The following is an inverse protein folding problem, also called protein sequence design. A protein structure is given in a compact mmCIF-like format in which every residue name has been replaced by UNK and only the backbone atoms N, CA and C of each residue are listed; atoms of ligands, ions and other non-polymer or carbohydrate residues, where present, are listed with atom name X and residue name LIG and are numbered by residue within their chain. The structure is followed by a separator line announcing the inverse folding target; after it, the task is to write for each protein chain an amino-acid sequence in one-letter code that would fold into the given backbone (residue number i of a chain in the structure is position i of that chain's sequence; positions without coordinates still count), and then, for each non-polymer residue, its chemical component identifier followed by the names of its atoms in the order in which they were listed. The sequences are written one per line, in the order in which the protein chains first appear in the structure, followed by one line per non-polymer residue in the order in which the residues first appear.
data_IF_514126968826
#
_entry.id   IF_514126968826
#
_cell.length_a   1.000
_cell.length_b   1.000
_cell.length_c   1.000
_cell.angle_alpha   90.00
_cell.angle_beta   90.00
_cell.angle_gamma   90.00
#
_symmetry.space_group_name_H-M   'P 1'
#
loop_
_entity.id
_entity.type
_entity.pdbx_description
1 polymer ?
#
# COMPACT_ATOMS: atom_id res chain seq x y z
N UNK A 1 46.46 11.29 30.59
CA UNK A 1 45.34 10.22 30.66
C UNK A 1 44.96 10.23 29.27
N UNK A 2 45.34 9.63 28.20
CA UNK A 2 44.84 10.25 26.90
C UNK A 2 43.33 9.58 26.35
N UNK A 3 42.90 10.74 26.57
CA UNK A 3 41.32 9.91 26.35
C UNK A 3 41.38 9.32 24.58
N UNK A 4 41.40 8.26 24.42
CA UNK A 4 41.14 7.58 23.47
C UNK A 4 39.82 8.08 22.39
N UNK A 5 40.11 8.74 21.60
CA UNK A 5 39.36 9.62 20.75
C UNK A 5 38.92 8.32 19.78
N UNK A 6 37.51 7.77 20.18
CA UNK A 6 37.00 6.71 19.28
C UNK A 6 36.64 7.31 17.93
N UNK A 7 36.87 8.09 17.65
CA UNK A 7 36.47 8.90 16.04
C UNK A 7 37.43 8.27 15.16
N UNK A 8 36.46 7.97 14.04
CA UNK A 8 37.16 7.00 13.17
C UNK A 8 37.85 7.99 12.29
N UNK A 9 39.38 8.28 11.84
CA UNK A 9 39.77 9.54 11.28
C UNK A 9 39.78 8.53 9.60
N UNK A 10 38.59 9.07 8.85
CA UNK A 10 38.12 8.65 7.16
C UNK A 10 39.42 8.62 6.70
N UNK A 11 40.75 9.81 6.86
CA UNK A 11 41.88 9.81 5.69
C UNK A 11 42.88 8.72 6.28
N UNK A 12 42.65 7.97 7.03
CA UNK A 12 43.38 6.86 7.20
C UNK A 12 43.21 5.44 6.85
N UNK A 13 42.19 5.74 6.60
CA UNK A 13 41.53 4.49 5.74
C UNK A 13 41.71 4.49 3.93
N UNK A 14 42.72 3.23 3.95
CA UNK A 14 42.95 3.12 2.39
C UNK A 14 41.41 2.57 1.65
N UNK A 15 41.71 2.71 0.07
CA UNK A 15 40.61 2.44 -0.76
C UNK A 15 39.38 1.30 -0.44
N UNK A 16 40.45 0.10 -0.20
CA UNK A 16 39.78 -1.18 -0.11
C UNK A 16 39.15 -1.39 1.32
N UNK A 17 39.46 -0.67 2.04
CA UNK A 17 38.94 -0.18 3.94
C UNK A 17 37.40 0.06 3.41
N UNK A 18 37.93 1.44 3.08
CA UNK A 18 36.44 2.01 2.55
C UNK A 18 35.42 1.33 1.73
N UNK A 19 35.70 1.06 0.59
CA UNK A 19 34.83 -0.30 -0.01
C UNK A 19 34.44 -1.19 0.76
N UNK A 20 35.26 -2.29 1.43
CA UNK A 20 34.65 -3.45 2.29
C UNK A 20 33.71 -2.11 3.52
N UNK A 21 34.19 -1.21 3.84
CA UNK A 21 33.04 -1.18 4.85
C UNK A 21 31.57 -0.42 4.30
N UNK A 22 31.65 0.16 2.97
CA UNK A 22 30.85 0.51 2.55
C UNK A 22 29.51 -0.50 2.01
N UNK A 23 30.65 -1.58 0.92
CA UNK A 23 29.76 -2.66 0.90
C UNK A 23 29.16 -3.61 1.69
N UNK A 24 29.80 -3.89 2.81
CA UNK A 24 28.99 -4.55 4.41
C UNK A 24 27.40 -3.64 4.36
N UNK A 25 27.54 -2.59 4.04
CA UNK A 25 26.25 -1.55 4.20
C UNK A 25 25.24 -1.46 3.20
N UNK A 26 25.93 -1.55 2.16
CA UNK A 26 25.50 -1.97 1.11
C UNK A 26 24.32 -2.90 1.10
N UNK A 27 25.32 -3.93 1.45
CA UNK A 27 24.27 -5.17 1.38
C UNK A 27 23.30 -5.79 2.69
N UNK A 28 23.72 -4.90 4.12
CA UNK A 28 22.62 -5.25 4.92
C UNK A 28 21.02 -4.27 4.82
N UNK A 29 21.66 -2.82 4.00
CA UNK A 29 20.01 -2.40 4.22
C UNK A 29 19.93 -1.29 2.85
N UNK A 30 20.26 -2.54 1.93
CA UNK A 30 20.18 -2.10 0.80
C UNK A 30 19.68 -0.58 0.58
N UNK A 31 21.36 -0.11 0.17
CA UNK A 31 21.45 1.70 -0.18
C UNK A 31 22.05 1.88 -1.58
N UNK A 32 21.21 1.72 -2.51
CA UNK A 32 21.51 1.71 -3.77
C UNK A 32 21.45 3.35 -4.50
N UNK A 33 21.20 4.35 -3.56
CA UNK A 33 21.20 5.97 -4.23
C UNK A 33 21.81 6.30 -3.23
N UNK A 34 22.65 7.84 -3.90
CA UNK A 34 23.42 8.58 -2.88
C UNK A 34 22.20 9.28 -1.70
N UNK A 35 20.66 9.43 -1.78
CA UNK A 35 20.27 10.24 -0.96
C UNK A 35 19.85 8.86 0.32
N UNK A 36 19.79 8.04 0.38
CA UNK A 36 19.82 7.04 1.04
C UNK A 36 20.78 6.51 2.01
N UNK A 37 22.09 7.10 1.12
CA UNK A 37 23.55 6.92 1.88
C UNK A 37 23.04 7.79 2.60
N UNK A 38 22.87 9.27 2.31
CA UNK A 38 22.94 10.28 2.85
C UNK A 38 21.64 10.09 4.59
N UNK A 39 20.66 9.91 4.14
CA UNK A 39 19.91 9.50 5.34
C UNK A 39 20.31 8.53 5.91
N UNK A 40 20.99 7.28 5.74
CA UNK A 40 21.61 6.26 6.89
C UNK A 40 22.53 6.94 7.19
N UNK A 41 23.91 7.76 6.74
CA UNK A 41 24.48 8.81 7.74
C UNK A 41 24.20 9.30 8.47
N UNK A 42 22.74 10.17 8.34
CA UNK A 42 22.48 11.22 9.57
C UNK A 42 21.96 10.22 10.61
N UNK A 43 21.46 8.81 10.67
CA UNK A 43 21.10 7.61 11.26
C UNK A 43 22.77 7.43 12.13
N UNK A 44 23.96 6.92 11.27
CA UNK A 44 25.04 6.43 11.63
C UNK A 44 25.97 7.24 11.88
N UNK A 45 26.00 8.73 11.85
CA UNK A 45 27.23 9.80 11.95
C UNK A 45 28.29 9.22 11.83
N UNK A 46 28.71 8.58 12.60
CA UNK A 46 30.31 7.75 13.24
C UNK A 46 30.95 6.72 12.30
N UNK A 47 29.86 5.75 11.62
CA UNK A 47 30.19 4.80 11.26
C UNK A 47 30.55 4.42 9.86
N UNK A 48 30.37 5.31 9.17
CA UNK A 48 30.36 6.04 7.59
C UNK A 48 30.92 7.18 6.89
N UNK A 49 31.77 7.17 6.47
CA UNK A 49 32.30 8.57 5.49
C UNK A 49 31.27 9.60 5.35
N UNK A 50 31.52 10.87 4.97
CA UNK A 50 30.83 11.57 4.17
C UNK A 50 30.46 11.51 2.82
N UNK A 51 29.56 11.85 2.19
CA UNK A 51 29.35 11.63 0.66
C UNK A 51 29.87 12.62 -0.03
N UNK A 52 30.55 13.67 0.20
CA UNK A 52 31.68 14.51 0.14
C UNK A 52 33.24 13.67 -0.12
N UNK A 53 33.66 13.17 0.99
CA UNK A 53 34.48 12.54 1.22
C UNK A 53 34.53 11.17 -0.03
N UNK A 54 33.68 10.50 -0.18
CA UNK A 54 33.06 9.76 -0.93
C UNK A 54 33.71 10.20 -2.26
N UNK A 55 32.79 11.20 -2.74
CA UNK A 55 32.96 11.86 -4.19
C UNK A 55 34.65 11.88 -4.45
N UNK A 56 35.17 12.93 -3.04
CA UNK A 56 36.46 12.97 -3.30
C UNK A 56 37.00 11.89 -3.88
N UNK A 57 37.21 10.81 -2.65
CA UNK A 57 38.09 9.44 -3.40
C UNK A 57 37.60 8.66 -4.65
N UNK A 58 36.18 8.43 -4.98
CA UNK A 58 35.19 7.70 -5.62
C UNK A 58 34.93 8.24 -7.31
N UNK A 59 35.09 9.74 -7.04
CA UNK A 59 34.32 10.51 -7.97
C UNK A 59 32.92 10.93 -8.12
N UNK A 60 32.08 9.65 -7.35
CA UNK A 60 30.82 9.54 -7.30
C UNK A 60 30.50 8.15 -6.53
N UNK A 61 28.71 8.58 -5.89
CA UNK A 61 28.32 7.36 -5.14
C UNK A 61 28.40 6.07 -6.41
N UNK A 62 27.78 6.36 -7.67
CA UNK A 62 27.69 5.52 -8.34
C UNK A 62 29.35 5.24 -9.19
N UNK A 63 30.27 5.94 -8.86
CA UNK A 63 31.83 4.86 -8.83
C UNK A 63 31.73 4.34 -8.31
N UNK A 64 32.20 4.65 -7.03
CA UNK A 64 32.02 3.69 -6.05
C UNK A 64 31.23 2.32 -5.72
N UNK A 65 29.87 2.51 -6.41
CA UNK A 65 29.45 0.94 -6.75
C UNK A 65 29.42 0.23 -7.92
N UNK A 66 29.98 1.11 -8.86
CA UNK A 66 30.85 0.14 -9.88
C UNK A 66 31.80 -0.44 -9.60
N UNK A 67 33.10 0.64 -8.91
CA UNK A 67 34.34 -0.30 -8.33
C UNK A 67 33.78 -1.15 -7.26
N UNK A 68 32.93 -1.60 -6.77
CA UNK A 68 32.67 -2.57 -5.94
C UNK A 68 31.85 -3.56 -6.91
N UNK A 69 31.43 -3.80 -8.05
CA UNK A 69 30.68 -4.33 -8.96
C UNK A 69 28.93 -4.42 -8.40
N UNK A 70 29.14 -3.67 -7.78
CA UNK A 70 27.52 -3.24 -7.20
C UNK A 70 26.42 -2.46 -8.20
N UNK A 71 24.93 -3.18 -8.47
CA UNK A 71 23.97 -2.59 -9.33
C UNK A 71 23.96 -1.22 -8.85
N UNK A 72 24.38 -0.04 -9.38
CA UNK A 72 23.90 1.44 -9.21
C UNK A 72 21.95 1.20 -9.85
N UNK A 73 21.40 2.14 -8.71
CA UNK A 73 20.37 2.50 -9.48
C UNK A 73 19.89 3.18 -10.89
N UNK A 74 19.88 2.50 -11.67
CA UNK A 74 19.66 2.88 -12.98
C UNK A 74 18.00 3.25 -13.48
N UNK A 75 17.47 4.32 -13.43
CA UNK A 75 16.29 4.09 -14.42
C UNK A 75 15.97 3.32 -15.76
N UNK A 76 17.03 3.55 -16.10
CA UNK A 76 17.07 3.16 -17.88
C UNK A 76 17.27 1.30 -17.93
N UNK A 77 17.64 1.07 -16.73
CA UNK A 77 17.85 -0.37 -16.57
C UNK A 77 16.82 -1.15 -17.09
N UNK A 78 15.61 -0.60 -16.71
CA UNK A 78 14.17 -1.55 -16.54
C UNK A 78 13.84 -1.69 -18.38
N UNK A 79 14.42 -0.69 -19.20
CA UNK A 79 14.40 -1.02 -20.48
C UNK A 79 14.96 -2.38 -20.93
N UNK A 80 16.52 -2.90 -20.50
CA UNK A 80 16.60 -3.98 -20.92
C UNK A 80 15.82 -5.39 -20.61
N UNK A 81 14.92 -5.23 -19.64
CA UNK A 81 14.12 -5.86 -18.92
C UNK A 81 13.07 -6.62 -20.45
N UNK A 82 12.50 -8.00 -20.75
CA UNK A 82 11.20 -8.26 -21.66
C UNK A 82 9.87 -7.59 -20.73
N UNK A 83 9.42 -7.78 -20.95
CA UNK A 83 7.70 -7.36 -20.26
C UNK A 83 7.37 -8.83 -19.58
N UNK A 84 7.74 -10.25 -19.71
CA UNK A 84 7.90 -11.03 -18.97
C UNK A 84 8.94 -11.31 -17.95
N UNK A 85 9.83 -11.11 -17.70
CA UNK A 85 10.97 -10.81 -16.95
C UNK A 85 10.86 -9.72 -15.99
N UNK A 86 10.22 -8.65 -16.30
CA UNK A 86 9.59 -7.43 -15.60
C UNK A 86 8.69 -8.14 -14.99
N UNK A 87 7.44 -8.02 -15.46
CA UNK A 87 6.03 -8.78 -15.20
C UNK A 87 6.79 -9.89 -13.52
N UNK A 88 7.40 -11.01 -13.64
CA UNK A 88 7.46 -11.73 -13.10
C UNK A 88 8.63 -11.13 -11.77
N UNK A 89 9.77 -9.91 -12.09
CA UNK A 89 10.35 -9.54 -11.40
C UNK A 89 9.29 -8.94 -10.14
N UNK A 90 8.48 -7.73 -11.00
CA UNK A 90 7.54 -7.23 -9.79
C UNK A 90 6.78 -8.48 -9.32
N UNK A 91 6.30 -9.25 -10.05
CA UNK A 91 4.79 -10.14 -9.43
C UNK A 91 5.49 -11.41 -8.31
N UNK A 92 7.02 -11.33 -8.19
CA UNK A 92 7.69 -12.03 -6.84
C UNK A 92 7.99 -10.97 -5.58
N UNK A 93 8.17 -9.42 -5.85
CA UNK A 93 8.39 -8.86 -4.99
C UNK A 93 7.31 -8.62 -4.71
N UNK A 94 6.15 -8.33 -4.93
CA UNK A 94 4.95 -7.82 -4.18
C UNK A 94 4.51 -9.35 -3.59
N UNK A 95 4.93 -10.05 -3.92
CA UNK A 95 4.54 -12.16 -3.23
C UNK A 95 5.31 -11.43 -2.03
N UNK A 96 6.53 -11.73 -1.87
CA UNK A 96 7.80 -11.81 -0.97
C UNK A 96 7.29 -10.71 0.41
N UNK A 97 6.81 -9.58 -0.55
CA UNK A 97 6.59 -8.31 0.79
C UNK A 97 5.54 -8.13 0.90
N UNK A 98 4.35 -8.71 0.87
CA UNK A 98 2.81 -8.84 0.87
C UNK A 98 2.25 -7.54 0.44
N UNK A 99 2.33 -6.99 -0.96
CA UNK A 99 1.99 -5.60 -1.06
C UNK A 99 0.70 -5.82 -1.77
N UNK A 100 -0.53 -4.97 -0.99
CA UNK A 100 -1.81 -5.30 -1.22
C UNK A 100 -2.40 -3.88 -2.29
N UNK A 101 -0.91 -2.49 -2.00
CA UNK A 101 -1.89 -1.86 -3.10
C UNK A 101 -0.56 -1.14 -4.20
N UNK A 102 -0.80 -0.66 -4.87
CA UNK A 102 0.18 0.53 -5.89
C UNK A 102 0.67 1.61 -4.75
N UNK A 103 -0.31 1.74 -3.76
CA UNK A 103 0.25 3.34 -2.84
C UNK A 103 1.54 2.61 -2.20
N UNK A 104 1.17 1.20 -1.34
CA UNK A 104 1.90 0.94 -0.19
C UNK A 104 3.42 0.30 -1.64
N UNK A 105 3.19 -0.50 -2.82
CA UNK A 105 4.29 -0.44 -3.44
C UNK A 105 5.48 0.99 -3.73
N UNK A 106 4.50 2.11 -4.09
CA UNK A 106 5.40 3.01 -4.42
C UNK A 106 6.44 3.19 -3.10
N UNK A 107 6.08 3.57 -1.94
CA UNK A 107 6.41 3.49 -0.73
C UNK A 107 7.29 2.64 -0.66
N UNK A 108 7.81 1.13 -0.81
CA UNK A 108 8.53 0.15 -0.65
C UNK A 108 9.67 -0.08 -1.69
N UNK A 109 8.80 0.24 -3.29
CA UNK A 109 9.74 -0.23 -4.40
C UNK A 109 11.01 0.94 -4.15
N UNK A 110 10.74 2.09 -3.90
CA UNK A 110 12.09 3.18 -3.78
C UNK A 110 13.01 2.81 -3.26
N UNK A 111 13.02 1.76 -2.03
CA UNK A 111 14.05 1.16 -0.98
C UNK A 111 14.71 -0.18 -1.32
N UNK A 112 14.00 -0.62 -2.24
CA UNK A 112 14.49 -2.12 -2.98
C UNK A 112 14.70 -2.37 -3.92
N UNK A 113 15.16 -1.36 -4.75
CA UNK A 113 15.86 -1.14 -6.48
C UNK A 113 15.04 -1.74 -7.02
N UNK A 114 13.32 -1.34 -7.13
CA UNK A 114 12.36 -1.70 -8.07
C UNK A 114 11.93 -0.84 -8.59
N UNK A 115 11.61 -0.87 -9.95
CA UNK A 115 10.50 -0.37 -10.88
C UNK A 115 9.76 0.80 -10.02
N UNK A 116 9.80 2.35 -10.68
CA UNK A 116 8.83 3.04 -10.07
C UNK A 116 7.17 3.02 -10.47
N UNK A 117 6.20 2.99 -9.65
CA UNK A 117 4.82 2.77 -10.22
C UNK A 117 4.52 3.31 -11.57
N UNK A 118 5.73 4.38 -11.69
CA UNK A 118 5.75 5.60 -13.19
C UNK A 118 5.70 4.79 -14.53
N UNK A 119 7.27 4.02 -14.35
CA UNK A 119 8.33 3.11 -14.80
C UNK A 119 7.44 1.67 -15.44
N UNK A 120 6.41 1.43 -14.27
CA UNK A 120 4.87 -0.35 -14.68
C UNK A 120 4.19 0.55 -15.45
N UNK A 121 3.41 1.95 -15.36
CA UNK A 121 2.20 2.27 -16.17
C UNK A 121 2.87 2.83 -17.30
N UNK A 122 4.21 3.28 -17.74
CA UNK A 122 4.89 3.07 -18.75
C UNK A 122 4.91 2.19 -19.71
N UNK A 123 5.33 1.07 -19.13
CA UNK A 123 5.31 -0.48 -19.63
C UNK A 123 4.32 -0.55 -19.95
N UNK A 124 3.54 -1.27 -18.94
CA UNK A 124 2.03 -1.98 -18.96
C UNK A 124 0.80 -1.23 -18.59
N UNK A 125 0.67 0.20 -19.07
CA UNK A 125 -0.74 0.69 -18.87
C UNK A 125 -1.48 0.54 -17.71
N UNK A 126 -2.78 0.37 -17.83
CA UNK A 126 -3.59 -0.02 -17.11
C UNK A 126 -3.81 -1.62 -16.60
N UNK A 127 -3.13 -2.25 -16.85
CA UNK A 127 -2.66 -3.32 -17.10
C UNK A 127 -1.95 -3.40 -15.25
N UNK A 128 -1.01 -2.60 -15.05
CA UNK A 128 -0.65 -2.44 -14.09
C UNK A 128 -1.22 -2.45 -12.73
N UNK A 129 -2.61 -2.39 -12.79
CA UNK A 129 -4.20 -2.90 -11.93
C UNK A 129 -3.64 -4.32 -11.21
N UNK A 130 -3.58 -5.52 -12.35
CA UNK A 130 -3.18 -6.72 -12.60
C UNK A 130 -2.34 -7.28 -11.53
N UNK A 131 -1.00 -6.56 -11.39
CA UNK A 131 -0.17 -6.61 -10.17
C UNK A 131 -0.57 -7.12 -8.93
N UNK A 132 -1.29 -6.10 -8.18
CA UNK A 132 -1.68 -5.58 -7.23
C UNK A 132 -3.30 -6.35 -7.12
N UNK A 133 -4.13 -7.57 -7.72
CA UNK A 133 -5.35 -7.98 -7.52
C UNK A 133 -4.89 -9.00 -7.11
N UNK A 134 -5.99 -9.48 -5.66
CA UNK A 134 -5.37 -10.24 -4.89
C UNK A 134 -5.31 -11.90 -5.91
N UNK A 135 -4.55 -12.82 -5.81
CA UNK A 135 -5.02 -14.04 -6.66
C UNK A 135 -5.83 -14.79 -5.89
N UNK A 136 -5.78 -14.22 -4.19
CA UNK A 136 -7.17 -15.37 -3.48
C UNK A 136 -8.50 -14.66 -3.20
N UNK A 137 -8.71 -13.62 -4.31
CA UNK A 137 -9.86 -12.72 -4.85
C UNK A 137 -10.60 -14.07 -5.79
N UNK A 138 -10.22 -15.37 -4.89
CA UNK A 138 -11.77 -16.67 -4.98
C UNK A 138 -12.86 -16.38 -4.26
N UNK A 139 -12.98 -15.49 -2.95
CA UNK A 139 -13.82 -14.99 -2.19
C UNK A 139 -15.11 -14.71 -3.40
N UNK A 140 -15.74 -15.86 -3.57
CA UNK A 140 -16.76 -15.57 -4.67
C UNK A 140 -17.57 -14.63 -4.33
N UNK A 141 -17.28 -13.50 -5.04
CA UNK A 141 -17.60 -11.85 -4.87
C UNK A 141 -18.83 -12.08 -4.90
N UNK A 142 -19.92 -12.05 -3.65
CA UNK A 142 -20.87 -12.18 -3.46
C UNK A 142 -21.91 -11.43 -4.33
N UNK A 143 -22.82 -11.64 -4.95
CA UNK A 143 -23.51 -11.32 -5.89
C UNK A 143 -24.36 -10.26 -5.46
N UNK A 144 -24.49 -9.17 -6.35
CA UNK A 144 -25.83 -8.36 -5.71
C UNK A 144 -26.85 -9.12 -4.83
N UNK A 145 -27.40 -9.64 -5.98
CA UNK A 145 -28.67 -10.93 -4.57
C UNK A 145 -28.24 -11.53 -3.82
N UNK A 146 -27.44 -12.26 -3.43
CA UNK A 146 -26.61 -12.27 -1.75
C UNK A 146 -26.07 -11.30 -0.68
N UNK A 147 -25.87 -10.22 -1.12
CA UNK A 147 -25.88 -9.11 -0.50
C UNK A 147 -26.93 -8.10 0.05
N UNK A 148 -27.84 -8.23 -1.32
CA UNK A 148 -29.75 -7.92 -1.04
C UNK A 148 -30.64 -8.61 -0.23
N UNK A 149 -29.98 -10.12 0.12
CA UNK A 149 -30.57 -11.62 0.81
C UNK A 149 -29.98 -11.09 2.30
N UNK A 150 -28.68 -10.96 2.33
CA UNK A 150 -28.10 -10.53 3.93
C UNK A 150 -28.79 -9.85 4.53
N UNK A 151 -28.77 -8.36 3.43
CA UNK A 151 -29.20 -7.01 3.90
C UNK A 151 -30.32 -7.35 4.86
N UNK A 152 -31.55 -7.91 3.76
CA UNK A 152 -32.92 -8.29 4.37
C UNK A 152 -33.22 -9.10 5.42
N UNK A 153 -32.04 -10.47 5.54
CA UNK A 153 -32.29 -11.05 6.50
C UNK A 153 -31.52 -10.29 7.89
N UNK A 154 -30.68 -9.79 7.73
CA UNK A 154 -30.16 -8.82 8.41
C UNK A 154 -31.51 -7.70 9.54
N UNK A 155 -32.26 -7.12 8.50
CA UNK A 155 -33.04 -6.04 8.61
C UNK A 155 -34.10 -7.26 9.52
N UNK A 156 -34.47 -8.25 9.21
CA UNK A 156 -35.51 -9.03 9.75
C UNK A 156 -34.68 -9.19 11.29
N UNK A 157 -33.50 -9.51 11.64
CA UNK A 157 -32.81 -9.99 12.80
C UNK A 157 -32.47 -8.94 13.59
N UNK A 158 -32.41 -7.54 13.46
CA UNK A 158 -32.74 -6.39 14.13
C UNK A 158 -34.08 -5.75 14.05
N UNK A 159 -35.33 -6.62 13.85
CA UNK A 159 -36.85 -6.45 13.35
C UNK A 159 -37.06 -4.64 13.14
N UNK A 160 -36.39 -4.12 12.18
CA UNK A 160 -36.07 -3.13 11.89
C UNK A 160 -37.03 -2.50 10.33
N UNK A 161 -37.88 -3.88 10.50
CA UNK A 161 -38.60 -3.90 9.35
C UNK A 161 -39.68 -2.51 8.94
N UNK A 162 -40.00 -1.76 10.71
CA UNK A 162 -40.89 -1.18 11.14
C UNK A 162 -40.43 0.65 10.81
N UNK A 163 -38.92 0.69 10.99
CA UNK A 163 -38.42 1.78 11.00
C UNK A 163 -37.37 2.12 9.72
N UNK A 164 -36.75 1.01 9.50
CA UNK A 164 -35.92 1.05 8.09
C UNK A 164 -34.87 2.44 8.28
N UNK A 165 -34.20 2.41 9.59
CA UNK A 165 -33.67 3.66 9.54
C UNK A 165 -32.30 3.40 9.22
N UNK A 166 -31.02 3.53 7.92
CA UNK A 166 -29.76 3.56 7.99
C UNK A 166 -29.26 3.64 9.20
N UNK A 167 -29.52 4.63 10.30
CA UNK A 167 -28.04 5.28 11.21
C UNK A 167 -28.34 4.05 12.38
N UNK A 168 -29.76 3.25 12.59
CA UNK A 168 -30.01 2.61 13.43
C UNK A 168 -29.43 1.48 13.03
N UNK A 169 -29.36 0.91 11.95
CA UNK A 169 -29.05 -0.08 11.20
C UNK A 169 -27.47 -0.31 11.09
N UNK A 170 -26.74 1.02 10.91
CA UNK A 170 -25.84 1.09 11.10
C UNK A 170 -25.17 1.09 12.48
N UNK A 171 -25.75 1.28 13.49
CA UNK A 171 -25.42 1.03 15.23
C UNK A 171 -25.77 -0.61 15.73
N UNK A 172 -26.54 -1.14 14.73
CA UNK A 172 -26.53 -2.32 15.06
C UNK A 172 -25.93 -4.21 14.35
N UNK A 173 -25.86 -3.30 13.16
CA UNK A 173 -25.52 -4.92 12.43
C UNK A 173 -24.18 -5.21 12.68
N UNK A 174 -24.24 -6.44 12.33
CA UNK A 174 -22.78 -7.47 12.32
C UNK A 174 -22.41 -7.37 11.00
N UNK A 175 -20.76 -6.46 11.51
CA UNK A 175 -20.05 -6.20 10.46
C UNK A 175 -19.19 -7.76 10.15
N UNK A 176 -19.21 -8.92 10.88
CA UNK A 176 -18.55 -9.70 10.45
C UNK A 176 -19.50 -10.59 9.13
N UNK A 177 -20.56 -10.65 8.96
CA UNK A 177 -21.97 -11.34 8.46
C UNK A 177 -22.24 -10.30 7.24
N UNK A 178 -21.99 -9.24 7.04
CA UNK A 178 -22.49 -8.30 6.05
C UNK A 178 -21.75 -7.04 6.58
N UNK A 179 -20.59 -6.19 4.75
CA UNK A 179 -20.45 -5.30 4.40
C UNK A 179 -20.98 -4.00 5.23
N UNK A 180 -20.59 -2.74 5.05
CA UNK A 180 -21.44 -1.75 5.79
C UNK A 180 -22.29 -1.64 4.86
N UNK A 181 -23.01 -0.70 5.23
CA UNK A 181 -24.26 -0.18 4.18
C UNK A 181 -24.21 0.61 3.21
N UNK A 182 -23.14 1.84 3.31
CA UNK A 182 -22.20 2.14 2.40
C UNK A 182 -21.13 1.29 1.37
N UNK A 183 -20.82 0.36 1.63
CA UNK A 183 -20.23 -0.46 0.61
C UNK A 183 -21.33 -1.19 -0.35
N UNK A 184 -22.47 -1.71 0.50
CA UNK A 184 -23.34 -2.08 -0.40
C UNK A 184 -24.13 -1.33 -1.08
N UNK A 185 -24.40 0.27 -1.25
CA UNK A 185 -24.70 1.05 -2.03
C UNK A 185 -23.90 1.49 -2.98
N UNK A 186 -22.50 1.58 -2.90
CA UNK A 186 -21.36 1.59 -3.72
C UNK A 186 -21.60 0.59 -4.71
N UNK A 187 -21.24 -0.43 -4.42
CA UNK A 187 -21.52 -2.10 -5.00
C UNK A 187 -22.78 -1.96 -5.98
N UNK A 188 -24.20 -1.69 -5.64
CA UNK A 188 -25.11 -1.60 -6.31
C UNK A 188 -25.53 -0.70 -6.96
N UNK A 189 -24.79 0.40 -6.64
CA UNK A 189 -25.17 1.73 -7.25
C UNK A 189 -26.12 2.48 -6.96
N UNK A 190 -27.05 2.27 -5.46
CA UNK A 190 -28.41 2.43 -5.15
C UNK A 190 -28.43 3.04 -4.00
N UNK A 191 -29.22 3.91 -3.45
CA UNK A 191 -29.67 4.61 -2.72
C UNK A 191 -30.21 3.46 -1.35
N UNK A 192 -30.29 4.02 0.03
CA UNK A 192 -30.58 3.87 1.13
C UNK A 192 -31.62 3.10 0.47
N UNK A 193 -33.05 4.07 0.32
CA UNK A 193 -34.29 3.57 -0.14
C UNK A 193 -34.77 3.34 -1.39
N UNK A 194 -33.82 3.10 -2.64
CA UNK A 194 -33.85 2.23 -2.79
C UNK A 194 -33.35 0.67 -3.15
N UNK A 195 -32.59 0.58 -1.97
CA UNK A 195 -32.21 -0.58 -1.71
C UNK A 195 -33.35 -1.34 -0.72
N UNK A 196 -34.04 -0.78 0.00
CA UNK A 196 -35.34 -0.76 0.86
C UNK A 196 -36.26 -1.83 -0.39
N UNK A 197 -37.13 -0.46 -1.16
CA UNK A 197 -37.50 -1.03 -2.42
C UNK A 197 -37.47 -2.30 -2.53
N UNK A 198 -36.03 -2.43 -3.26
CA UNK A 198 -35.43 -3.40 -4.19
C UNK A 198 -35.97 -4.79 -2.97
N UNK A 199 -35.50 -4.89 -1.76
CA UNK A 199 -35.68 -6.22 -0.78
C UNK A 199 -37.34 -6.32 -0.75
N UNK A 200 -37.80 -5.24 -1.12
CA UNK A 200 -39.20 -5.82 -1.01
C UNK A 200 -40.12 -4.76 0.10
N UNK A 201 -39.85 -3.64 0.76
CA UNK A 201 -40.16 -2.99 1.51
C UNK A 201 -40.91 -1.69 1.51
N UNK A 202 -41.75 -1.13 1.36
CA UNK A 202 -42.41 0.09 0.77
C UNK A 202 -41.34 1.09 1.99
N UNK A 203 -40.83 1.69 1.80
CA UNK A 203 -40.18 2.88 2.54
C UNK A 203 -40.69 3.73 2.65
N UNK A 204 -41.85 4.69 1.52
CA UNK A 204 -42.09 5.85 1.69
C UNK A 204 -43.47 5.37 2.25
N UNK A 205 -44.41 4.58 2.73
CA UNK A 205 -45.58 4.25 3.44
C UNK A 205 -44.75 3.91 4.99
N UNK A 206 -43.81 3.63 5.51
CA UNK A 206 -43.42 3.19 6.44
C UNK A 206 -42.55 4.38 6.88
N UNK A 207 -42.07 5.54 6.09
CA UNK A 207 -41.80 7.07 6.34
C UNK A 207 -43.35 7.71 6.82
N UNK A 208 -44.36 7.54 6.08
CA UNK A 208 -45.44 8.56 6.50
C UNK A 208 -45.45 8.04 7.51
N UNK A 209 -46.11 6.45 8.00
CA UNK A 209 -46.64 6.17 8.85
C UNK A 209 -45.76 6.45 10.16
N UNK A 210 -44.56 6.17 10.25
CA UNK A 210 -43.85 7.11 11.13
C UNK A 210 -43.81 8.56 12.13
N UNK A 211 -43.84 9.44 10.65
CA UNK A 211 -44.47 10.83 10.75
C UNK A 211 -45.68 11.43 11.29
N UNK A 212 -46.70 10.23 11.14
CA UNK A 212 -47.88 10.28 11.14
C UNK A 212 -48.28 10.13 13.06
N UNK A 213 -47.63 8.72 13.33
CA UNK A 213 -47.32 8.79 14.77
C UNK A 213 -46.51 9.60 16.00
N UNK A 214 -45.84 10.02 15.20
CA UNK A 214 -45.12 10.99 15.72
C UNK A 214 -45.55 12.36 15.88
N UNK A 215 -46.25 12.74 15.19
CA UNK A 215 -47.53 13.85 15.12
C UNK A 215 -48.86 13.74 15.96
N UNK A 216 -49.16 12.27 16.42
CA UNK A 216 -50.08 11.92 17.16
C UNK A 216 -49.35 12.17 19.10
N UNK A 217 -48.39 11.36 18.97
CA UNK A 217 -47.57 11.32 20.29
C UNK A 217 -47.18 12.94 20.69
N UNK A 218 -47.53 13.79 19.54
CA UNK A 218 -47.18 15.27 20.12
C UNK A 218 -48.34 16.16 20.80
N UNK A 219 -49.36 15.91 20.45
CA UNK A 219 -50.62 15.89 21.10
C UNK A 219 -50.93 15.29 22.39
#
# INVERSE_FOLDING_TARGET
MKTNDKRIVWKEKNDLELMSIISSIHDKENIFTSRQYQEYKKKHSQAVPSLWFIRERFSSWEGLLHKLGKPTYNKEQWYRYSDEELKLLVTTFISEKEIKSQHQYEKISGKNNMPSLYTLRMRFGERVRAFFKNKESHVIQETNFELLTKLKSEIIRLNLESDLSMTKFNELYDDNELPSVFTIMRKTDKTWEQLMAEIGYDYQEIKMRKIKKNLKNNN
#
